data_IF_967771839253
#
_entry.id   IF_967771839253
#
_cell.length_a   1.000
_cell.length_b   1.000
_cell.length_c   1.000
_cell.angle_alpha   90.00
_cell.angle_beta   90.00
_cell.angle_gamma   90.00
#
_symmetry.space_group_name_H-M   'P 1'
#
loop_
_entity.id
_entity.type
_entity.pdbx_description
1 polymer ?
#
# COMPACT_ATOMS: atom_id res chain seq x y z
N UNK A 1 -25.08 -8.79 34.34
CA UNK A 1 -23.90 -8.63 34.85
C UNK A 1 -22.56 -8.86 33.88
N UNK A 2 -22.17 -8.60 33.31
CA UNK A 2 -21.00 -8.69 32.57
C UNK A 2 -19.42 -8.25 33.28
N UNK A 3 -18.92 -9.67 33.07
CA UNK A 3 -17.73 -9.78 33.70
C UNK A 3 -16.26 -8.96 32.68
N UNK A 4 -15.60 -8.15 33.20
CA UNK A 4 -14.43 -7.93 32.52
C UNK A 4 -12.96 -8.66 32.60
N UNK A 5 -12.48 -9.47 31.62
CA UNK A 5 -11.22 -10.11 31.53
C UNK A 5 -10.06 -8.58 31.48
N UNK A 6 -9.34 -8.34 32.08
CA UNK A 6 -7.91 -7.32 31.98
C UNK A 6 -6.51 -8.24 31.23
N UNK A 7 -6.02 -7.72 29.77
CA UNK A 7 -5.04 -8.67 29.81
C UNK A 7 -4.11 -7.75 30.21
N UNK A 8 -3.02 -8.40 30.84
CA UNK A 8 -1.88 -7.16 30.97
C UNK A 8 -1.00 -7.36 29.95
N UNK A 9 -0.22 -6.62 29.64
CA UNK A 9 0.83 -6.39 28.24
C UNK A 9 1.80 -6.36 29.09
N UNK A 10 2.77 -7.61 28.86
CA UNK A 10 4.25 -7.59 29.22
C UNK A 10 5.57 -7.34 28.29
N UNK A 11 6.35 -5.91 28.39
CA UNK A 11 7.21 -5.64 27.69
C UNK A 11 8.22 -6.03 28.20
N UNK A 12 9.41 -6.79 27.55
CA UNK A 12 10.77 -6.99 27.93
C UNK A 12 11.73 -6.51 27.28
N UNK A 13 12.21 -5.53 27.85
CA UNK A 13 13.76 -4.25 27.35
C UNK A 13 14.68 -4.86 27.88
N UNK A 14 15.61 -5.42 27.42
CA UNK A 14 16.87 -5.55 28.03
C UNK A 14 17.89 -5.67 26.95
N UNK A 15 18.82 -4.30 27.26
CA UNK A 15 20.13 -4.33 27.28
C UNK A 15 20.90 -4.30 26.05
N UNK A 16 22.36 -3.27 25.92
CA UNK A 16 22.83 -3.09 27.26
C UNK A 16 24.04 -2.13 27.01
N UNK A 17 24.32 -1.19 27.86
CA UNK A 17 25.72 -0.24 27.87
C UNK A 17 27.35 -1.21 27.90
N UNK A 18 27.65 -0.50 27.24
CA UNK A 18 28.96 -0.82 26.75
C UNK A 18 30.14 0.36 26.81
N UNK A 19 30.94 0.95 27.53
CA UNK A 19 31.71 1.96 27.62
C UNK A 19 33.73 2.00 27.23
N UNK A 20 33.83 3.47 26.75
CA UNK A 20 34.91 4.04 26.88
C UNK A 20 36.63 3.24 26.26
N UNK A 21 37.40 3.71 25.65
CA UNK A 21 38.56 3.72 25.68
C UNK A 21 39.45 4.29 24.44
N UNK A 22 40.96 5.00 25.15
CA UNK A 22 41.26 6.33 24.68
C UNK A 22 42.23 6.01 23.35
N UNK A 23 42.53 7.01 23.27
CA UNK A 23 44.30 7.54 22.19
C UNK A 23 44.45 6.77 20.65
N UNK A 24 44.74 7.42 19.63
CA UNK A 24 45.91 8.68 19.50
C UNK A 24 45.85 9.02 18.16
N UNK A 25 46.03 10.35 18.23
CA UNK A 25 46.68 11.15 17.02
C UNK A 25 47.75 11.02 16.35
N UNK A 26 48.54 11.09 15.38
CA UNK A 26 49.65 11.82 14.83
C UNK A 26 48.75 12.91 13.74
N UNK A 27 49.24 14.02 13.88
CA UNK A 27 49.14 15.25 13.39
C UNK A 27 50.00 15.25 11.87
N UNK A 28 49.72 14.84 10.66
CA UNK A 28 50.15 15.45 9.20
C UNK A 28 49.68 16.21 8.41
N UNK A 29 49.84 17.07 7.94
CA UNK A 29 48.98 18.06 7.57
C UNK A 29 49.21 17.68 5.84
N UNK A 30 48.63 17.85 4.93
CA UNK A 30 48.51 17.38 3.30
C UNK A 30 47.13 18.07 3.02
N UNK A 31 47.46 19.06 2.68
CA UNK A 31 47.21 20.15 1.12
C UNK A 31 46.71 19.02 0.33
N UNK A 32 45.25 18.27 0.17
CA UNK A 32 44.77 18.26 -1.02
C UNK A 32 43.00 18.64 -0.90
N UNK A 33 43.57 20.09 -1.63
CA UNK A 33 42.19 20.68 -2.13
C UNK A 33 41.37 19.97 -3.07
N UNK A 34 41.13 18.61 -3.27
CA UNK A 34 40.33 18.06 -4.32
C UNK A 34 38.17 18.25 -4.10
N UNK A 35 38.47 19.62 -4.92
CA UNK A 35 36.90 19.61 -4.56
C UNK A 35 36.63 18.54 -5.89
N UNK A 36 36.01 17.75 -5.45
CA UNK A 36 35.17 16.82 -6.33
C UNK A 36 33.58 16.28 -6.12
N UNK A 37 32.74 17.14 -6.60
CA UNK A 37 31.17 17.43 -5.79
C UNK A 37 30.27 15.81 -5.44
N UNK A 38 30.12 15.40 -4.52
CA UNK A 38 29.05 14.81 -3.85
C UNK A 38 27.80 15.00 -4.84
N UNK A 39 27.33 16.15 -5.11
CA UNK A 39 26.45 16.96 -4.87
C UNK A 39 25.35 16.07 -6.13
N UNK A 40 25.99 15.52 -7.10
CA UNK A 40 25.87 14.91 -8.29
C UNK A 40 25.12 13.86 -8.14
N UNK A 41 25.72 12.83 -7.36
CA UNK A 41 25.24 11.47 -6.64
C UNK A 41 24.59 11.62 -5.75
N UNK A 42 24.37 12.64 -5.07
CA UNK A 42 23.12 12.36 -3.94
C UNK A 42 21.77 13.04 -4.38
N UNK A 43 21.95 13.92 -5.26
CA UNK A 43 20.38 14.33 -5.87
C UNK A 43 19.54 13.09 -6.60
N UNK A 44 20.35 12.02 -7.64
CA UNK A 44 19.97 10.81 -8.34
C UNK A 44 19.15 10.00 -6.86
N UNK A 45 20.11 9.79 -6.46
CA UNK A 45 19.67 8.57 -5.29
C UNK A 45 19.06 9.33 -3.90
N UNK A 46 18.58 10.60 -3.77
CA UNK A 46 17.28 10.98 -3.25
C UNK A 46 15.86 11.21 -4.25
N UNK A 47 16.29 11.46 -5.04
CA UNK A 47 15.11 11.30 -5.88
C UNK A 47 14.25 10.27 -6.40
N UNK A 48 15.24 9.02 -6.35
CA UNK A 48 14.76 7.58 -6.60
C UNK A 48 14.09 7.23 -5.44
N UNK A 49 14.30 7.65 -3.84
CA UNK A 49 14.32 7.19 -3.04
C UNK A 49 13.05 7.69 -2.82
N UNK A 50 12.66 8.83 -3.19
CA UNK A 50 11.43 9.89 -2.72
C UNK A 50 9.89 8.93 -3.63
N UNK A 51 10.89 8.80 -4.59
CA UNK A 51 9.54 8.34 -5.97
C UNK A 51 9.10 6.49 -5.42
N UNK A 52 10.44 6.16 -4.73
CA UNK A 52 10.13 4.37 -4.59
C UNK A 52 8.59 4.95 -3.19
N UNK A 53 9.00 5.95 -2.44
CA UNK A 53 8.09 5.76 -0.71
C UNK A 53 6.67 6.07 -1.42
N UNK A 54 6.62 6.80 -2.34
CA UNK A 54 5.54 7.01 -3.20
C UNK A 54 4.81 6.48 -3.62
N UNK A 55 5.90 5.67 -4.31
CA UNK A 55 5.23 4.18 -4.95
C UNK A 55 4.19 3.05 -4.01
N UNK A 56 5.05 3.12 -2.97
CA UNK A 56 4.88 2.11 -1.33
C UNK A 56 3.56 2.81 -1.01
N UNK A 57 4.14 4.40 -0.86
CA UNK A 57 2.54 4.73 -0.53
C UNK A 57 1.18 4.61 -1.50
N UNK A 58 1.07 4.67 -2.21
CA UNK A 58 0.19 4.84 -3.26
C UNK A 58 0.03 3.23 -3.11
N UNK A 59 0.52 2.47 -3.38
CA UNK A 59 0.39 0.78 -2.85
C UNK A 59 -0.32 0.35 -1.95
N UNK A 60 -0.13 1.33 -0.74
CA UNK A 60 -0.72 0.50 0.06
C UNK A 60 -1.71 1.22 0.55
N UNK A 61 -2.49 2.99 0.00
CA UNK A 61 -3.48 3.07 -0.34
C UNK A 61 -4.14 2.04 -0.91
N UNK A 62 -3.66 1.60 -2.60
CA UNK A 62 -4.71 1.00 -3.37
C UNK A 62 -5.32 -0.76 -2.25
N UNK A 63 -4.12 -1.30 -1.59
CA UNK A 63 -4.76 -2.09 -0.56
C UNK A 63 -6.17 -1.72 0.19
N UNK A 64 -5.69 -0.97 0.83
CA UNK A 64 -6.78 -0.23 1.90
C UNK A 64 -7.91 -0.37 1.26
N UNK A 65 -8.07 0.59 -0.11
CA UNK A 65 -9.47 0.46 -0.46
C UNK A 65 -9.73 -0.76 -0.98
N UNK A 66 -9.14 -1.54 -1.26
CA UNK A 66 -9.50 -3.14 -1.70
C UNK A 66 -9.89 -3.46 -0.34
N UNK A 67 -9.16 -3.72 0.61
CA UNK A 67 -9.87 -4.20 2.01
C UNK A 67 -11.21 -3.58 2.06
N UNK A 68 -11.27 -2.25 2.07
CA UNK A 68 -12.66 -1.70 2.62
C UNK A 68 -14.01 -1.98 1.42
N UNK A 69 -13.37 -2.17 0.12
CA UNK A 69 -14.34 -2.84 -0.91
C UNK A 69 -14.57 -4.14 -0.33
N UNK A 70 -13.99 -5.00 -0.05
CA UNK A 70 -14.56 -5.87 0.61
C UNK A 70 -15.45 -6.57 1.80
N UNK A 71 -14.79 -5.63 2.53
CA UNK A 71 -15.45 -5.09 3.84
C UNK A 71 -17.27 -4.84 3.74
N UNK A 72 -17.29 -4.37 2.17
CA UNK A 72 -18.72 -3.54 2.48
C UNK A 72 -19.07 -4.75 1.48
N UNK A 73 -18.50 -5.82 0.29
CA UNK A 73 -19.57 -6.48 -0.01
C UNK A 73 -19.70 -7.29 0.62
N UNK A 74 -18.97 -7.70 1.59
CA UNK A 74 -19.05 -9.27 2.66
C UNK A 74 -20.85 -8.22 3.15
N UNK A 75 -20.82 -6.87 3.87
CA UNK A 75 -21.47 -6.36 4.31
C UNK A 75 -23.12 -6.48 2.96
N UNK A 76 -23.48 -6.29 2.39
CA UNK A 76 -24.06 -6.51 0.53
C UNK A 76 -24.43 -7.64 0.86
N UNK A 77 -23.80 -8.85 0.71
CA UNK A 77 -23.89 -10.19 0.83
C UNK A 77 -24.81 -10.40 1.65
N UNK A 78 -24.63 -10.27 2.85
CA UNK A 78 -25.08 -10.64 4.30
C UNK A 78 -26.22 -9.77 4.59
N UNK A 79 -26.72 -8.87 3.89
CA UNK A 79 -28.05 -7.80 4.09
C UNK A 79 -28.57 -7.55 2.75
N UNK A 80 -28.15 -7.73 1.23
CA UNK A 80 -28.60 -7.19 0.37
C UNK A 80 -29.17 -5.72 0.29
N UNK A 81 -28.67 -4.58 1.17
CA UNK A 81 -28.48 -3.16 1.13
C UNK A 81 -28.09 -2.90 0.46
N UNK A 82 -28.52 -2.03 -0.29
CA UNK A 82 -27.86 -1.18 -1.79
C UNK A 82 -26.86 -0.47 -1.60
N UNK A 83 -27.22 0.65 -0.60
CA UNK A 83 -26.21 1.13 -0.10
C UNK A 83 -24.50 0.67 0.43
N UNK A 84 -24.33 -0.48 0.74
CA UNK A 84 -23.43 -1.34 0.74
C UNK A 84 -22.71 -1.93 -0.61
N UNK A 85 -23.40 -1.84 -1.17
CA UNK A 85 -23.52 -2.18 -2.61
C UNK A 85 -22.62 -0.97 -3.61
N UNK A 86 -23.54 0.19 -3.30
CA UNK A 86 -22.89 1.71 -3.72
C UNK A 86 -21.36 1.63 -2.73
N UNK A 87 -21.16 1.62 -1.45
CA UNK A 87 -19.56 1.90 -0.92
C UNK A 87 -18.69 0.83 -1.25
N UNK A 88 -19.06 -0.10 -1.53
CA UNK A 88 -18.05 -1.88 -1.85
C UNK A 88 -17.48 -1.07 -3.75
N UNK A 89 -18.53 -0.84 -4.24
CA UNK A 89 -18.41 -0.21 -5.75
C UNK A 89 -17.53 0.91 -5.56
N UNK A 90 -17.83 2.25 -4.92
CA UNK A 90 -16.98 3.02 -5.07
C UNK A 90 -15.45 2.76 -4.46
N UNK A 91 -15.04 1.86 -3.23
CA UNK A 91 -13.71 1.32 -2.64
C UNK A 91 -13.44 1.08 -3.41
N UNK A 92 -13.88 -0.01 -4.13
CA UNK A 92 -12.84 -0.72 -5.60
C UNK A 92 -12.66 0.49 -6.63
N UNK A 93 -13.04 1.02 -7.22
CA UNK A 93 -13.07 2.32 -7.85
C UNK A 93 -11.74 2.49 -7.87
N UNK A 94 -11.49 3.14 -6.22
CA UNK A 94 -10.45 3.72 -5.94
C UNK A 94 -9.55 3.02 -6.13
N UNK A 95 -9.48 1.84 -5.26
CA UNK A 95 -8.51 0.97 -5.18
C UNK A 95 -7.83 0.61 -7.05
N UNK A 96 -8.62 0.14 -7.61
CA UNK A 96 -8.56 0.27 -9.32
C UNK A 96 -7.58 1.75 -9.65
N UNK A 97 -8.46 2.49 -10.05
CA UNK A 97 -7.18 3.93 -9.76
C UNK A 97 -6.12 4.00 -9.23
N UNK A 98 -5.93 3.29 -8.75
CA UNK A 98 -4.55 3.41 -7.59
C UNK A 98 -3.33 2.22 -8.04
N UNK A 99 -4.48 1.29 -8.94
CA UNK A 99 -3.36 -0.09 -9.49
C UNK A 99 -4.52 -0.47 -10.79
N UNK A 100 -4.27 0.10 -11.37
CA UNK A 100 -5.48 -0.11 -12.98
C UNK A 100 -4.37 -1.16 -13.16
N UNK A 101 -3.12 -2.26 -12.78
CA UNK A 101 -2.85 -3.34 -13.59
C UNK A 101 -3.49 -4.59 -12.61
N UNK A 102 -3.94 -4.42 -11.72
CA UNK A 102 -3.99 -5.59 -10.91
C UNK A 102 -4.99 -6.17 -11.17
N UNK A 103 -5.19 -7.60 -11.64
CA UNK A 103 -5.95 -7.97 -12.11
C UNK A 103 -7.63 -8.19 -11.33
N UNK A 104 -6.53 -8.56 -10.30
CA UNK A 104 -7.92 -9.01 -9.20
C UNK A 104 -8.62 -7.95 -8.07
N UNK A 105 -8.23 -6.46 -8.51
CA UNK A 105 -9.09 -5.75 -8.05
C UNK A 105 -10.11 -5.35 -9.33
N UNK A 106 -9.55 -5.49 -10.60
CA UNK A 106 -10.12 -5.09 -11.70
C UNK A 106 -11.53 -6.21 -11.37
N UNK A 107 -11.05 -7.31 -11.25
CA UNK A 107 -12.29 -8.87 -11.61
C UNK A 107 -13.46 -8.53 -10.40
N UNK A 108 -12.66 -8.18 -9.20
CA UNK A 108 -13.66 -7.88 -7.84
C UNK A 108 -14.66 -6.80 -8.30
N UNK A 109 -14.01 -5.95 -8.67
CA UNK A 109 -15.20 -4.38 -9.27
C UNK A 109 -16.04 -5.15 -10.61
N UNK A 110 -15.63 -5.52 -11.04
CA UNK A 110 -16.76 -6.10 -12.47
C UNK A 110 -17.90 -7.23 -11.51
N UNK A 111 -17.26 -8.33 -10.61
CA UNK A 111 -18.08 -9.33 -9.54
C UNK A 111 -19.24 -8.29 -8.94
N UNK A 112 -18.69 -6.87 -8.48
CA UNK A 112 -19.16 -6.42 -7.75
C UNK A 112 -20.71 -5.71 -8.55
N UNK A 113 -20.14 -5.47 -9.74
CA UNK A 113 -21.24 -4.43 -10.43
C UNK A 113 -22.35 -5.50 -10.48
N UNK A 114 -21.92 -6.79 -11.00
CA UNK A 114 -22.85 -8.29 -11.78
C UNK A 114 -23.85 -8.36 -10.06
N UNK A 115 -23.07 -8.43 -8.76
CA UNK A 115 -23.98 -8.58 -7.62
C UNK A 115 -24.88 -7.76 -7.31
N UNK A 116 -24.88 -6.18 -7.79
CA UNK A 116 -25.37 -4.85 -7.29
C UNK A 116 -26.74 -4.82 -8.65
N UNK A 117 -26.32 -5.67 -9.62
CA UNK A 117 -27.70 -6.07 -10.71
C UNK A 117 -27.53 -5.03 -11.83
N UNK A 118 -25.91 -4.45 -11.84
CA UNK A 118 -25.51 -3.06 -12.43
C UNK A 118 -24.60 -3.85 -13.97
N UNK A 119 -25.31 -4.76 -14.63
CA UNK A 119 -24.47 -5.96 -15.94
C UNK A 119 -24.37 -4.94 -16.99
N UNK A 120 -24.82 -4.11 -17.20
CA UNK A 120 -23.47 -3.18 -18.28
C UNK A 120 -22.19 -3.16 -17.77
N UNK A 121 -22.36 -2.10 -16.66
CA UNK A 121 -20.99 -1.84 -15.97
C UNK A 121 -19.81 -3.33 -15.78
N UNK A 122 -20.35 -4.16 -15.53
CA UNK A 122 -19.80 -5.44 -15.32
C UNK A 122 -19.39 -6.05 -16.90
N UNK A 123 -19.98 -5.85 -17.34
CA UNK A 123 -19.91 -6.49 -18.90
C UNK A 123 -18.44 -5.29 -19.21
N UNK A 124 -18.64 -4.40 -19.39
CA UNK A 124 -17.74 -2.99 -20.12
C UNK A 124 -16.19 -3.69 -19.18
N UNK A 125 -16.69 -3.36 -17.61
CA UNK A 125 -15.17 -3.98 -17.13
C UNK A 125 -14.33 -5.35 -17.30
N UNK A 126 -15.32 -6.17 -17.50
CA UNK A 126 -14.64 -7.63 -17.65
C UNK A 126 -14.11 -7.38 -19.48
N UNK A 127 -14.63 -6.76 -20.11
CA UNK A 127 -14.07 -6.38 -21.63
C UNK A 127 -12.95 -5.82 -21.33
N UNK A 128 -12.58 -4.63 -21.19
CA UNK A 128 -11.49 -4.19 -21.07
C UNK A 128 -10.21 -4.93 -19.50
N UNK A 129 -11.03 -5.75 -18.68
CA UNK A 129 -9.71 -6.92 -18.37
C UNK A 129 -8.92 -7.50 -19.65
N UNK A 130 -10.00 -8.12 -20.44
CA UNK A 130 -9.78 -8.99 -21.42
C UNK A 130 -9.21 -8.54 -22.66
N UNK A 131 -8.87 -7.53 -22.81
CA UNK A 131 -8.76 -6.40 -23.61
C UNK A 131 -7.00 -6.27 -23.40
N UNK A 132 -6.47 -6.46 -22.16
CA UNK A 132 -5.23 -6.03 -21.37
C UNK A 132 -4.83 -7.09 -21.19
N UNK A 133 -5.52 -8.41 -20.99
CA UNK A 133 -5.19 -9.44 -20.22
C UNK A 133 -6.04 -10.63 -21.37
N UNK A 134 -6.03 -11.18 -22.38
CA UNK A 134 -6.63 -12.28 -22.83
C UNK A 134 -6.88 -13.54 -22.62
N UNK A 135 -6.19 -13.96 -22.18
CA UNK A 135 -6.07 -14.95 -21.07
C UNK A 135 -7.19 -15.32 -19.95
N UNK A 136 -7.34 -14.05 -18.81
CA UNK A 136 -8.52 -13.65 -17.93
C UNK A 136 -9.94 -14.39 -18.77
N UNK A 137 -9.99 -15.79 -18.98
CA UNK A 137 -11.40 -16.18 -19.37
C UNK A 137 -12.08 -17.09 -18.21
#
# INVERSE_FOLDING_TARGET
>A
MMNLRRITLAILLTGATGAAAVAQMPANPGTEKMTDSPAAMQEQSADSKTAALEKDSTRAEAYYNFTIGHIYEQQYEASSNAEYATKAIEAYKKAYALDPKSQVIGERLAEMYWKAQRIHDAVAEAQEILKRDPDNV
#
